data_IF_606932784046
#
_entry.id   IF_606932784046
#
_cell.length_a   1.000
_cell.length_b   1.000
_cell.length_c   1.000
_cell.angle_alpha   90.00
_cell.angle_beta   90.00
_cell.angle_gamma   90.00
#
_symmetry.space_group_name_H-M   'P 1'
#
loop_
_entity.id
_entity.type
_entity.pdbx_description
1 polymer ?
#
# COMPACT_ATOMS: atom_id res chain seq x y z
N UNK A 1 -0.58 26.84 27.94
CA UNK A 1 1.01 26.81 27.75
C UNK A 1 1.10 25.38 27.83
N UNK A 2 0.52 24.56 28.85
CA UNK A 2 1.16 23.05 28.79
C UNK A 2 0.34 22.24 27.34
N UNK A 3 -1.00 22.77 27.54
CA UNK A 3 -1.48 21.67 26.39
C UNK A 3 -0.91 22.63 24.86
N UNK A 4 -0.85 23.88 24.69
CA UNK A 4 -0.55 24.07 23.64
C UNK A 4 1.05 23.97 23.15
N UNK A 5 1.85 23.96 23.66
CA UNK A 5 2.86 22.75 23.61
C UNK A 5 3.06 21.56 23.26
N UNK A 6 2.20 20.38 23.91
CA UNK A 6 1.91 19.36 23.12
C UNK A 6 1.08 19.09 22.24
N UNK A 7 0.14 20.12 21.80
CA UNK A 7 -0.65 20.41 20.61
C UNK A 7 0.51 20.59 19.26
N UNK A 8 1.65 21.42 19.85
CA UNK A 8 2.37 21.99 19.02
C UNK A 8 3.42 20.97 18.62
N UNK A 9 3.77 20.09 19.70
CA UNK A 9 4.68 19.24 19.57
C UNK A 9 3.91 17.79 18.45
N UNK A 10 2.82 17.58 18.40
CA UNK A 10 2.07 16.75 18.15
C UNK A 10 1.82 16.82 16.66
N UNK A 11 1.78 17.97 16.39
CA UNK A 11 1.55 18.24 15.20
C UNK A 11 2.99 18.00 14.16
N UNK A 12 4.38 18.55 15.11
CA UNK A 12 5.56 19.01 14.58
C UNK A 12 5.89 16.88 13.94
N UNK A 13 5.10 16.12 14.85
CA UNK A 13 5.75 15.00 14.95
C UNK A 13 4.61 14.21 13.87
N UNK A 14 3.35 14.17 13.76
CA UNK A 14 3.00 13.74 12.63
C UNK A 14 2.88 14.40 11.49
N UNK A 15 3.95 15.41 11.32
CA UNK A 15 4.77 16.25 10.19
C UNK A 15 5.74 15.51 9.76
N UNK A 16 6.14 15.47 10.44
CA UNK A 16 7.85 14.73 10.63
C UNK A 16 7.50 12.79 9.76
N UNK A 17 6.86 12.22 10.59
CA UNK A 17 6.44 10.87 10.14
C UNK A 17 5.33 10.75 8.95
N UNK A 18 4.43 11.98 8.56
CA UNK A 18 4.17 11.79 7.23
C UNK A 18 5.00 12.33 6.35
N UNK A 19 5.49 13.08 6.41
CA UNK A 19 7.01 13.34 5.66
C UNK A 19 8.12 11.90 5.07
N UNK A 20 8.36 11.70 6.25
CA UNK A 20 9.34 10.69 6.02
C UNK A 20 8.70 9.38 5.20
N UNK A 21 7.45 8.79 5.69
CA UNK A 21 6.46 8.30 4.86
C UNK A 21 6.44 8.26 3.65
N UNK A 22 5.84 9.64 3.07
CA UNK A 22 6.06 10.19 1.43
C UNK A 22 7.70 10.15 0.81
N UNK A 23 8.34 9.99 1.56
CA UNK A 23 9.58 9.66 0.78
C UNK A 23 10.13 8.70 0.42
N UNK A 24 9.91 7.67 1.71
CA UNK A 24 9.90 5.87 1.69
C UNK A 24 8.99 5.35 0.42
N UNK A 25 7.39 5.73 0.84
CA UNK A 25 7.14 5.42 -0.36
C UNK A 25 7.34 5.73 -1.80
N UNK A 26 7.48 6.62 -1.98
CA UNK A 26 7.79 7.58 -3.39
C UNK A 26 9.37 6.64 -3.90
N UNK A 27 10.54 6.71 -2.98
CA UNK A 27 11.42 5.66 -3.28
C UNK A 27 11.11 4.17 -4.10
N UNK A 28 10.47 3.68 -3.13
CA UNK A 28 9.94 2.03 -3.23
C UNK A 28 9.30 2.05 -4.45
N UNK A 29 8.10 3.20 -4.67
CA UNK A 29 7.48 2.84 -5.70
C UNK A 29 8.40 3.25 -7.26
N UNK A 30 9.40 3.95 -7.04
CA UNK A 30 10.20 4.39 -8.04
C UNK A 30 11.24 3.20 -8.34
N UNK A 31 11.53 2.11 -7.25
CA UNK A 31 12.01 0.75 -7.69
C UNK A 31 11.52 -0.10 -8.05
N UNK A 32 10.33 -0.04 -7.44
CA UNK A 32 8.81 -1.59 -7.66
C UNK A 32 8.76 -1.47 -9.29
N UNK A 33 8.65 0.11 -10.26
CA UNK A 33 8.74 -0.28 -11.51
C UNK A 33 7.52 -0.89 -11.94
N UNK A 34 7.53 -1.45 -12.92
CA UNK A 34 6.42 -2.52 -13.55
C UNK A 34 6.05 -3.51 -12.54
N UNK A 35 6.12 -4.28 -11.53
CA UNK A 35 6.21 -5.41 -10.54
C UNK A 35 4.88 -5.17 -9.96
N UNK A 36 4.38 -4.21 -10.15
CA UNK A 36 2.99 -3.76 -9.25
C UNK A 36 1.83 -3.32 -10.60
N UNK A 37 0.67 -3.76 -10.57
CA UNK A 37 -0.75 -3.14 -11.21
C UNK A 37 -0.49 -1.85 -11.49
N UNK A 38 -0.95 -1.33 -12.81
CA UNK A 38 -1.48 0.32 -12.84
C UNK A 38 -2.17 0.83 -11.99
N UNK A 39 -3.18 0.12 -11.11
CA UNK A 39 -4.23 0.02 -10.75
C UNK A 39 -3.49 0.49 -8.83
N UNK A 40 -2.45 -0.32 -8.80
CA UNK A 40 -2.27 0.04 -7.44
C UNK A 40 -1.01 1.12 -7.51
N UNK A 41 -0.26 1.44 -8.88
CA UNK A 41 0.80 2.64 -9.02
C UNK A 41 -0.66 3.34 -8.72
N UNK A 42 -1.63 3.54 -9.67
CA UNK A 42 -2.51 5.07 -9.35
C UNK A 42 -3.02 5.14 -7.86
N UNK A 43 -3.63 3.96 -6.90
CA UNK A 43 -3.65 4.36 -5.72
C UNK A 43 -2.85 5.00 -4.73
N UNK A 44 -1.93 4.73 -5.26
CA UNK A 44 -0.24 4.93 -4.38
C UNK A 44 0.11 6.71 -4.67
N UNK A 45 -0.30 7.04 -6.07
CA UNK A 45 -0.02 8.16 -6.25
C UNK A 45 -0.84 9.00 -5.93
N UNK A 46 -2.21 8.71 -5.81
CA UNK A 46 -3.19 9.46 -5.00
C UNK A 46 -3.16 9.42 -3.35
N UNK A 47 -2.86 8.65 -2.80
CA UNK A 47 -2.73 8.68 -1.42
C UNK A 47 -1.08 9.48 -1.04
N UNK A 48 -0.25 9.49 -2.62
CA UNK A 48 0.81 10.63 -1.55
C UNK A 48 0.41 11.74 -1.96
N UNK A 49 -0.20 12.28 -3.24
CA UNK A 49 -0.76 13.55 -3.07
C UNK A 49 -1.68 14.11 -1.92
N UNK A 50 -2.45 12.61 -1.63
CA UNK A 50 -3.58 13.47 -0.51
C UNK A 50 -2.28 13.48 1.02
N UNK A 51 -1.06 12.78 0.79
CA UNK A 51 -0.56 13.23 1.77
C UNK A 51 0.61 14.27 1.91
N UNK A 52 1.29 14.97 0.53
CA UNK A 52 1.65 16.35 0.39
C UNK A 52 0.59 17.32 0.65
N UNK A 53 -0.82 17.00 0.12
CA UNK A 53 -1.79 18.04 0.73
C UNK A 53 -1.85 18.41 1.87
N UNK A 54 -1.51 17.55 3.01
CA UNK A 54 -2.05 17.30 4.42
C UNK A 54 -0.99 17.78 5.22
N UNK A 55 0.35 17.57 4.25
CA UNK A 55 1.33 18.46 5.04
C UNK A 55 1.38 19.87 4.85
N UNK A 56 0.54 20.42 3.92
CA UNK A 56 0.36 21.84 3.85
C UNK A 56 -0.90 22.28 4.60
N UNK A 57 -2.14 21.39 5.03
CA UNK A 57 -2.95 21.70 5.96
C UNK A 57 -2.23 22.10 7.31
N UNK A 58 -1.39 22.04 8.03
CA UNK A 58 -1.21 22.18 9.01
C UNK A 58 -2.18 22.13 9.68
N UNK A 59 -2.56 20.71 9.83
CA UNK A 59 -3.13 19.89 11.04
C UNK A 59 -2.98 18.34 11.24
N UNK A 60 -3.04 18.08 12.40
CA UNK A 60 -2.33 16.82 12.71
C UNK A 60 -3.25 15.56 13.10
N UNK A 61 -4.28 16.03 12.61
CA UNK A 61 -5.48 14.66 12.40
C UNK A 61 -5.33 14.42 11.68
N UNK A 62 -5.20 15.05 9.89
CA UNK A 62 -5.44 15.15 8.79
C UNK A 62 -3.66 14.66 8.44
N UNK A 63 -2.54 14.87 8.73
CA UNK A 63 -2.09 14.26 8.92
C UNK A 63 -1.51 12.83 9.19
N UNK A 64 -1.94 12.52 10.26
CA UNK A 64 -2.17 11.34 10.81
C UNK A 64 -3.06 10.33 9.93
N UNK A 65 -4.47 10.90 9.28
CA UNK A 65 -5.37 10.00 8.65
C UNK A 65 -4.14 10.15 7.17
N UNK A 66 -4.42 10.79 6.64
CA UNK A 66 -3.27 10.47 5.13
C UNK A 66 -2.08 9.44 5.48
N UNK A 67 -1.39 9.43 6.59
CA UNK A 67 -0.04 8.79 7.02
C UNK A 67 -0.83 7.01 6.92
N UNK A 68 -2.19 7.19 7.26
CA UNK A 68 -2.96 5.66 7.89
C UNK A 68 -3.17 5.18 6.57
N UNK A 69 -3.86 6.47 5.88
CA UNK A 69 -4.14 5.58 4.21
C UNK A 69 -2.93 5.30 2.88
N UNK A 70 -1.73 6.31 3.41
CA UNK A 70 -0.78 5.58 2.83
C UNK A 70 0.22 5.07 2.70
N UNK A 71 -0.13 4.29 4.35
CA UNK A 71 0.96 3.13 4.30
C UNK A 71 -0.40 1.92 4.18
N UNK A 72 -1.69 2.22 4.40
CA UNK A 72 -2.48 1.18 4.10
C UNK A 72 -2.39 0.71 2.47
N UNK A 73 -2.13 1.67 1.56
CA UNK A 73 -1.90 1.19 -0.03
C UNK A 73 -0.29 1.21 -0.30
N UNK A 74 0.44 1.31 0.24
CA UNK A 74 2.08 1.15 0.58
C UNK A 74 2.08 -0.62 1.28
N UNK A 75 1.19 -1.03 2.10
CA UNK A 75 1.09 -3.06 2.08
C UNK A 75 0.72 -3.20 1.88
N UNK A 76 -0.33 -2.63 0.56
CA UNK A 76 -1.18 -3.53 -0.27
C UNK A 76 0.10 -3.56 -1.66
N UNK A 77 0.34 -2.91 -2.01
CA UNK A 77 1.58 -2.98 -3.49
C UNK A 77 2.50 -3.69 -3.14
N UNK A 78 2.82 -3.41 -1.52
CA UNK A 78 4.12 -4.46 -1.33
C UNK A 78 3.71 -5.83 -1.62
N UNK A 79 2.41 -6.30 -0.63
CA UNK A 79 2.21 -7.87 -1.31
C UNK A 79 1.81 -8.05 -2.20
N UNK A 80 1.60 -6.96 -3.60
CA UNK A 80 1.27 -7.64 -4.77
C UNK A 80 3.12 -7.29 -5.09
N UNK A 81 3.87 -6.56 -5.11
CA UNK A 81 5.13 -6.55 -5.31
C UNK A 81 5.91 -8.16 -4.74
N UNK A 82 5.44 -8.48 -3.48
CA UNK A 82 6.27 -9.84 -3.24
C UNK A 82 5.75 -11.10 -3.85
N UNK A 83 4.00 -10.77 -4.61
CA UNK A 83 3.81 -12.41 -5.14
C UNK A 83 3.74 -12.02 -6.36
N UNK A 84 4.00 -10.92 -7.15
CA UNK A 84 4.95 -11.06 -8.12
C UNK A 84 6.07 -11.49 -8.72
N UNK A 85 6.73 -10.99 -8.11
CA UNK A 85 8.08 -12.01 -7.75
C UNK A 85 8.30 -13.51 -7.25
N UNK A 86 7.32 -13.48 -6.73
CA UNK A 86 7.27 -15.22 -6.38
C UNK A 86 6.46 -16.11 -7.33
N UNK A 87 5.44 -15.62 -8.35
CA UNK A 87 5.11 -16.04 -9.71
C UNK A 87 6.37 -16.04 -10.49
N UNK A 88 7.66 -15.12 -10.48
CA UNK A 88 8.25 -15.34 -11.36
C UNK A 88 9.49 -16.30 -11.71
N UNK A 89 9.94 -16.49 -9.87
CA UNK A 89 10.42 -17.08 -8.99
C UNK A 89 10.50 -18.42 -9.36
N UNK A 90 8.67 -18.88 -9.66
CA UNK A 90 8.38 -20.20 -10.19
C UNK A 90 8.64 -21.05 -11.59
N UNK A 91 8.10 -19.55 -12.71
CA UNK A 91 8.42 -19.66 -13.94
C UNK A 91 9.82 -20.00 -14.39
N UNK A 92 10.78 -19.42 -13.70
CA UNK A 92 12.29 -19.72 -13.72
C UNK A 92 12.88 -21.36 -13.48
N UNK A 93 11.58 -22.32 -12.91
CA UNK A 93 11.67 -23.31 -12.80
C UNK A 93 11.42 -24.59 -13.63
N UNK A 94 10.47 -23.82 -14.66
CA UNK A 94 9.36 -24.98 -15.73
C UNK A 94 10.73 -25.26 -16.70
N UNK A 95 11.89 -24.02 -17.13
CA UNK A 95 12.41 -24.57 -18.44
C UNK A 95 13.56 -25.70 -18.46
N UNK A 96 13.37 -26.77 -17.37
CA UNK A 96 13.94 -27.92 -17.20
C UNK A 96 13.20 -29.31 -17.07
N UNK A 97 12.65 -29.38 -18.21
CA UNK A 97 11.50 -31.04 -18.21
C UNK A 97 12.34 -31.40 -19.33
N UNK A 98 12.80 -33.10 -18.33
CA UNK A 98 11.90 -33.85 -18.77
C UNK A 98 11.43 -34.97 -17.55
N UNK A 99 10.15 -34.90 -17.73
CA UNK A 99 9.26 -35.81 -18.04
C UNK A 99 9.38 -37.37 -16.30
N UNK A 100 8.23 -37.18 -15.82
CA UNK A 100 7.44 -38.55 -15.33
C UNK A 100 6.43 -38.29 -14.42
N UNK A 101 4.83 -38.53 -15.05
CA UNK A 101 4.05 -39.01 -14.66
C UNK A 101 3.30 -38.82 -13.44
N UNK A 102 2.02 -38.52 -13.44
CA UNK A 102 0.79 -38.96 -13.02
C UNK A 102 1.07 -38.95 -11.45
N UNK A 103 0.07 -37.75 -10.64
CA UNK A 103 -0.96 -38.33 -9.42
C UNK A 103 -2.28 -37.39 -9.68
N UNK A 104 -3.49 -37.60 -10.41
CA UNK A 104 -4.60 -36.47 -10.22
C UNK A 104 -4.77 -36.05 -8.85
N UNK A 105 -5.69 -34.64 -8.41
CA UNK A 105 -6.49 -34.71 -7.79
C UNK A 105 -7.00 -33.58 -8.47
N UNK A 106 -8.52 -32.82 -9.50
CA UNK A 106 -9.30 -31.81 -9.35
C UNK A 106 -9.59 -31.06 -8.48
N UNK A 107 -9.30 -29.27 -8.65
CA UNK A 107 -9.88 -28.79 -7.70
C UNK A 107 -10.38 -27.56 -9.06
N UNK A 108 -11.24 -27.12 -8.89
CA UNK A 108 -11.99 -26.14 -9.36
C UNK A 108 -11.59 -24.43 -9.68
N UNK A 109 -11.88 -24.11 -10.75
CA UNK A 109 -11.59 -22.71 -11.01
C UNK A 109 -12.62 -21.83 -10.28
N UNK A 110 -12.17 -21.30 -8.91
CA UNK A 110 -13.28 -20.30 -8.18
C UNK A 110 -12.60 -19.88 -6.73
N UNK A 111 -11.80 -18.42 -7.02
CA UNK A 111 -12.26 -17.88 -6.22
C UNK A 111 -11.68 -16.80 -6.46
N UNK A 112 -11.49 -15.90 -6.99
CA UNK A 112 -10.76 -14.34 -7.60
C UNK A 112 -11.21 -13.56 -6.20
N UNK A 113 -10.58 -13.83 -5.15
CA UNK A 113 -10.41 -13.33 -3.94
C UNK A 113 -10.16 -11.83 -4.55
N UNK A 114 -10.59 -11.18 -5.41
CA UNK A 114 -11.10 -9.38 -5.61
C UNK A 114 -11.10 -9.14 -4.20
N UNK A 115 -10.37 -8.64 -3.36
CA UNK A 115 -10.76 -7.67 -2.34
C UNK A 115 -11.14 -6.86 -2.77
N UNK A 116 -13.12 -6.81 -3.10
CA UNK A 116 -13.78 -5.51 -3.14
C UNK A 116 -13.85 -5.16 -1.44
N UNK A 117 -12.93 -4.24 -1.57
CA UNK A 117 -12.56 -3.04 -0.57
C UNK A 117 -13.86 -2.25 -0.67
N UNK A 118 -15.02 -2.69 -0.29
CA UNK A 118 -16.54 -2.46 0.38
C UNK A 118 -15.65 -1.25 1.09
N UNK A 119 -15.74 -0.28 0.80
CA UNK A 119 -15.07 0.71 1.85
C UNK A 119 -16.58 1.19 2.26
N UNK A 120 -17.41 0.70 2.86
CA UNK A 120 -18.56 1.06 3.62
C UNK A 120 -18.29 2.65 3.71
N UNK A 121 -18.17 3.87 3.58
CA UNK A 121 -17.92 4.96 3.90
C UNK A 121 -19.57 5.18 5.05
N UNK A 122 -18.83 4.71 6.35
CA UNK A 122 -19.27 5.28 7.23
C UNK A 122 -19.64 6.56 7.52
N UNK A 123 -20.87 6.89 7.63
CA UNK A 123 -20.86 8.39 7.13
C UNK A 123 -21.00 8.50 8.67
N UNK A 124 -20.62 9.01 9.38
CA UNK A 124 -20.44 9.56 10.59
C UNK A 124 -21.52 10.75 11.03
N UNK A 125 -22.48 9.46 11.75
CA UNK A 125 -22.97 10.68 12.90
C UNK A 125 -23.30 9.66 14.12
N UNK A 126 -22.76 10.52 15.64
CA UNK A 126 -23.04 11.29 16.46
C UNK A 126 -22.11 12.39 17.01
#
# INVERSE_FOLDING_TARGET
>A
HAAEDEELRGKIEARNQLDSLVYQVQKDTEEWGDSVSESTKERLDEALEKAKEALKADDAETMNSARDELMQNFSAAGQEMYQSQAADAEAAAEDSTPETEEASASHDPSDEDVLEADYEIVDEEQ
#
